data_IF_224325651005
#
_entry.id   IF_224325651005
#
_cell.length_a   1.000
_cell.length_b   1.000
_cell.length_c   1.000
_cell.angle_alpha   90.00
_cell.angle_beta   90.00
_cell.angle_gamma   90.00
#
_symmetry.space_group_name_H-M   'P 1'
#
loop_
_entity.id
_entity.type
_entity.pdbx_description
1 polymer ?
#
# COMPACT_ATOMS: atom_id res chain seq x y z
N UNK A 1 4.46 -16.53 -34.47
CA UNK A 1 5.10 -16.59 -33.22
C UNK A 1 4.32 -15.80 -32.22
N UNK A 2 3.59 -14.64 -32.48
CA UNK A 2 3.30 -13.84 -31.17
C UNK A 2 1.91 -14.22 -30.66
N UNK A 3 0.79 -15.10 -31.97
CA UNK A 3 -0.46 -15.41 -31.44
C UNK A 3 -0.60 -16.47 -30.44
N UNK A 4 0.98 -16.93 -30.45
CA UNK A 4 0.90 -18.10 -29.35
C UNK A 4 1.40 -17.60 -28.46
N UNK A 5 2.05 -16.67 -28.23
CA UNK A 5 2.40 -16.08 -26.71
C UNK A 5 1.31 -15.02 -26.26
N UNK A 6 0.56 -14.40 -27.03
CA UNK A 6 -1.27 -13.65 -26.93
C UNK A 6 -1.85 -14.43 -25.81
N UNK A 7 -1.99 -16.08 -26.86
CA UNK A 7 -3.07 -17.32 -26.30
C UNK A 7 -2.57 -17.64 -25.56
N UNK A 8 -1.45 -18.09 -25.01
CA UNK A 8 -0.27 -18.54 -23.40
C UNK A 8 -0.51 -17.50 -22.46
N UNK A 9 -0.32 -16.12 -22.50
CA UNK A 9 -0.82 -14.54 -21.76
C UNK A 9 -2.31 -14.55 -21.07
N UNK A 10 -3.35 -15.09 -22.50
CA UNK A 10 -4.87 -14.96 -22.04
C UNK A 10 -4.80 -16.20 -21.58
N UNK A 11 -4.40 -17.03 -21.32
CA UNK A 11 -4.56 -18.55 -20.56
C UNK A 11 -4.06 -18.34 -19.17
N UNK A 12 -2.75 -18.01 -19.07
CA UNK A 12 -2.38 -17.35 -17.45
C UNK A 12 -3.15 -16.76 -17.08
N UNK A 13 -3.77 -15.36 -17.60
CA UNK A 13 -4.41 -14.47 -17.20
C UNK A 13 -5.90 -15.40 -16.69
N UNK A 14 -6.52 -15.82 -17.85
CA UNK A 14 -7.83 -16.95 -17.26
C UNK A 14 -7.66 -17.75 -16.34
N UNK A 15 -6.58 -18.58 -15.67
CA UNK A 15 -6.49 -19.33 -14.80
C UNK A 15 -5.91 -18.99 -13.77
N UNK A 16 -5.27 -17.80 -13.77
CA UNK A 16 -4.84 -17.07 -12.66
C UNK A 16 -5.98 -16.30 -11.72
N UNK A 17 -6.71 -15.59 -12.29
CA UNK A 17 -7.65 -15.08 -12.58
C UNK A 17 -8.98 -15.63 -11.37
N UNK A 18 -9.16 -16.55 -11.65
CA UNK A 18 -10.21 -17.61 -10.81
C UNK A 18 -9.64 -18.33 -9.50
N UNK A 19 -8.24 -18.08 -9.62
CA UNK A 19 -7.88 -18.31 -8.35
C UNK A 19 -7.13 -17.52 -6.89
N UNK A 20 -7.06 -15.79 -7.38
CA UNK A 20 -7.53 -14.73 -6.74
C UNK A 20 -8.67 -14.70 -6.33
N UNK A 21 -9.93 -14.68 -6.97
CA UNK A 21 -11.20 -15.00 -6.56
C UNK A 21 -11.80 -15.78 -5.25
N UNK A 22 -10.96 -16.94 -5.45
CA UNK A 22 -11.41 -17.83 -4.45
C UNK A 22 -10.71 -17.71 -2.83
N UNK A 23 -10.17 -16.69 -2.86
CA UNK A 23 -9.88 -15.98 -1.50
C UNK A 23 -10.17 -15.13 -1.38
N UNK A 24 -11.38 -15.05 -0.03
CA UNK A 24 -12.00 -13.76 0.32
C UNK A 24 -13.30 -13.52 -0.08
N UNK A 25 -14.26 -14.18 -0.06
CA UNK A 25 -15.69 -13.91 0.93
C UNK A 25 -15.23 -14.08 2.29
N UNK A 26 -14.47 -12.72 2.99
CA UNK A 26 -14.49 -12.72 4.44
C UNK A 26 -15.63 -12.58 5.02
N UNK A 27 -16.15 -13.90 5.66
CA UNK A 27 -17.50 -13.95 6.23
C UNK A 27 -17.56 -13.14 7.63
N UNK A 28 -16.03 -13.00 8.10
CA UNK A 28 -15.75 -12.34 9.18
C UNK A 28 -14.70 -11.51 9.20
N UNK A 29 -14.65 -9.84 9.21
CA UNK A 29 -13.92 -8.93 9.11
C UNK A 29 -13.31 -8.65 10.62
N UNK A 30 -12.31 -7.93 10.70
CA UNK A 30 -12.28 -7.37 12.28
C UNK A 30 -11.48 -6.66 11.89
N UNK A 31 -11.77 -5.09 12.63
CA UNK A 31 -11.26 -3.58 12.94
C UNK A 31 -11.02 -2.99 13.90
N UNK A 32 -9.83 -2.00 14.52
CA UNK A 32 -9.99 -1.58 15.44
C UNK A 32 -10.06 -0.18 15.56
N UNK A 33 -11.00 0.39 16.25
CA UNK A 33 -11.29 2.04 16.16
C UNK A 33 -11.70 2.46 17.79
N UNK A 34 -11.28 3.19 18.35
CA UNK A 34 -11.65 4.05 19.25
C UNK A 34 -11.45 3.73 20.62
N UNK A 35 -10.06 2.48 20.55
CA UNK A 35 -9.93 1.78 22.10
C UNK A 35 -11.50 0.93 21.74
N UNK A 36 -12.13 0.30 21.22
CA UNK A 36 -12.40 -1.14 20.30
C UNK A 36 -12.15 -1.80 19.48
N UNK A 37 -12.07 -2.99 19.56
CA UNK A 37 -12.73 -4.01 18.74
C UNK A 37 -13.76 -4.36 18.13
N UNK A 38 -14.19 -4.12 16.71
CA UNK A 38 -15.27 -4.41 15.98
C UNK A 38 -14.95 -5.37 15.05
N UNK A 39 -15.93 -6.48 15.49
CA UNK A 39 -15.90 -8.09 14.07
C UNK A 39 -17.04 -7.34 13.92
N UNK A 40 -17.36 -7.93 12.64
CA UNK A 40 -18.17 -7.59 11.75
C UNK A 40 -18.27 -8.85 11.23
N UNK A 41 -19.72 -9.51 11.24
CA UNK A 41 -20.30 -10.89 10.21
C UNK A 41 -20.75 -10.40 9.55
N UNK A 42 -20.45 -11.19 7.99
CA UNK A 42 -21.01 -10.68 7.27
C UNK A 42 -22.07 -12.25 6.51
N UNK A 43 -23.64 -12.09 7.31
CA UNK A 43 -23.82 -13.09 6.90
C UNK A 43 -24.77 -13.34 5.69
N UNK A 44 -24.65 -14.69 4.65
CA UNK A 44 -25.10 -15.10 3.59
C UNK A 44 -26.92 -14.85 3.94
N UNK A 45 -27.40 -14.49 2.36
CA UNK A 45 -28.52 -14.40 2.30
C UNK A 45 -29.14 -15.85 2.56
N UNK A 46 -30.40 -16.18 3.10
CA UNK A 46 -30.91 -17.56 3.44
C UNK A 46 -30.38 -18.07 5.10
N UNK A 47 -29.36 -17.06 6.09
CA UNK A 47 -28.82 -17.79 7.25
C UNK A 47 -29.09 -16.32 8.16
N UNK A 48 -29.16 -17.16 9.04
CA UNK A 48 -29.31 -16.12 10.04
C UNK A 48 -27.99 -16.41 11.31
N UNK A 49 -27.75 -15.94 11.90
CA UNK A 49 -27.14 -16.02 13.13
C UNK A 49 -27.65 -16.11 14.73
N UNK A 50 -27.63 -17.04 15.20
CA UNK A 50 -28.44 -16.73 17.25
C UNK A 50 -27.74 -16.50 17.89
N UNK A 51 -28.47 -15.57 18.56
CA UNK A 51 -27.20 -14.76 19.17
C UNK A 51 -27.18 -15.74 21.10
N UNK A 52 -26.31 -16.92 20.73
CA UNK A 52 -25.90 -17.77 21.99
C UNK A 52 -24.55 -17.72 21.89
N UNK A 53 -24.13 -16.98 23.37
CA UNK A 53 -22.88 -16.93 23.96
C UNK A 53 -21.78 -17.73 23.99
N UNK A 54 -22.21 -19.64 23.71
CA UNK A 54 -21.12 -20.24 23.31
C UNK A 54 -20.76 -20.35 21.98
N UNK A 55 -21.58 -19.82 21.21
CA UNK A 55 -21.45 -20.21 19.47
C UNK A 55 -21.17 -19.17 18.88
N UNK A 56 -21.62 -17.80 19.74
CA UNK A 56 -20.59 -16.27 19.12
C UNK A 56 -20.23 -15.26 19.90
N UNK A 57 -19.27 -15.72 19.73
CA UNK A 57 -18.08 -14.88 20.82
C UNK A 57 -17.38 -14.11 19.88
N UNK A 58 -16.34 -12.77 20.69
CA UNK A 58 -15.12 -13.18 20.35
C UNK A 58 -14.32 -12.69 21.38
N UNK A 59 -12.99 -13.72 21.18
CA UNK A 59 -12.08 -14.04 22.56
C UNK A 59 -10.63 -12.95 22.12
N UNK A 60 -9.69 -12.75 22.86
CA UNK A 60 -8.47 -12.22 22.36
C UNK A 60 -8.10 -12.44 23.43
N UNK A 61 -6.45 -12.94 23.19
CA UNK A 61 -5.60 -13.29 23.68
C UNK A 61 -5.16 -12.39 24.77
N UNK A 62 -4.47 -12.65 26.06
CA UNK A 62 -4.43 -11.79 26.71
C UNK A 62 -2.77 -10.94 26.07
N UNK A 63 -3.24 -9.58 26.47
CA UNK A 63 -1.99 -8.85 25.60
C UNK A 63 -1.50 -8.10 26.91
N UNK A 64 -0.03 -8.15 26.83
CA UNK A 64 0.55 -6.61 27.78
C UNK A 64 0.39 -5.28 28.25
N UNK A 65 -0.31 -4.77 28.83
CA UNK A 65 -0.86 -3.22 28.80
C UNK A 65 -2.35 -3.24 28.33
N UNK A 66 -3.00 -4.41 28.24
CA UNK A 66 -4.32 -4.21 27.72
C UNK A 66 -5.78 -4.92 28.60
N UNK A 67 -6.60 -3.98 29.05
CA UNK A 67 -7.44 -5.06 29.19
C UNK A 67 -8.90 -4.72 29.03
N UNK A 68 -9.37 -6.15 28.18
CA UNK A 68 -10.14 -6.34 27.76
C UNK A 68 -11.79 -6.32 28.60
N UNK A 69 -13.10 -5.59 27.71
CA UNK A 69 -14.17 -5.79 28.64
C UNK A 69 -14.97 -6.94 28.09
N UNK A 70 -15.71 -7.62 28.29
CA UNK A 70 -16.76 -8.01 27.82
C UNK A 70 -17.30 -7.62 26.17
N UNK A 71 -18.27 -8.76 25.48
CA UNK A 71 -18.30 -8.54 23.99
C UNK A 71 -19.98 -7.77 24.44
N UNK A 72 -20.10 -6.32 23.74
CA UNK A 72 -21.06 -6.01 23.61
C UNK A 72 -21.86 -6.23 22.05
N UNK A 73 -23.26 -6.90 22.10
CA UNK A 73 -23.71 -7.85 21.31
C UNK A 73 -24.90 -6.65 20.78
N UNK A 74 -25.29 -5.91 19.28
CA UNK A 74 -26.14 -4.97 18.52
C UNK A 74 -27.57 -5.69 18.60
N UNK A 75 -28.52 -4.82 18.49
CA UNK A 75 -29.91 -4.56 18.99
C UNK A 75 -30.11 -6.10 17.49
N UNK A 76 -30.60 -6.75 18.03
CA UNK A 76 -31.32 -8.36 16.82
C UNK A 76 -32.46 -8.22 17.16
N UNK A 77 -33.28 -9.08 16.27
CA UNK A 77 -34.68 -9.23 15.90
C UNK A 77 -35.21 -10.54 16.59
N UNK A 78 -36.11 -10.17 17.28
CA UNK A 78 -36.67 -11.81 17.76
C UNK A 78 -37.13 -12.81 16.92
N UNK A 79 -36.78 -13.51 16.73
CA UNK A 79 -37.74 -14.74 16.29
C UNK A 79 -38.83 -15.55 17.07
N UNK A 80 -39.95 -16.13 16.14
CA UNK A 80 -41.31 -16.63 16.41
C UNK A 80 -40.52 -17.34 18.01
N UNK A 81 -39.71 -18.26 18.34
CA UNK A 81 -39.39 -19.05 19.64
C UNK A 81 -38.76 -17.71 20.75
N UNK A 82 -38.74 -17.03 20.37
CA UNK A 82 -38.45 -15.33 21.18
C UNK A 82 -36.71 -15.12 21.45
N UNK A 83 -35.88 -16.13 20.20
CA UNK A 83 -34.49 -15.81 20.68
C UNK A 83 -33.75 -14.89 19.53
N UNK A 84 -32.84 -14.11 19.74
CA UNK A 84 -32.21 -13.22 19.51
C UNK A 84 -31.35 -13.38 17.94
N UNK A 85 -32.08 -12.91 16.68
CA UNK A 85 -31.37 -13.74 15.86
C UNK A 85 -31.05 -12.25 14.69
N UNK A 86 -30.15 -12.28 14.24
CA UNK A 86 -29.36 -11.12 12.99
C UNK A 86 -29.45 -11.75 11.85
N UNK A 87 -29.27 -10.64 10.70
CA UNK A 87 -29.28 -11.06 9.56
C UNK A 87 -28.27 -9.73 8.75
N UNK A 88 -27.72 -10.27 7.59
CA UNK A 88 -26.99 -9.92 6.76
C UNK A 88 -25.86 -9.33 7.55
N UNK A 89 -25.40 -7.83 7.64
CA UNK A 89 -23.87 -7.60 8.70
C UNK A 89 -24.31 -7.24 10.15
N UNK A 90 -23.68 -8.16 10.88
CA UNK A 90 -23.67 -7.85 12.01
C UNK A 90 -22.12 -7.49 12.96
N UNK A 91 -21.84 -6.53 14.00
CA UNK A 91 -20.77 -6.01 14.13
C UNK A 91 -21.03 -6.36 16.47
N UNK A 92 -20.16 -7.61 16.06
CA UNK A 92 -19.63 -7.28 17.74
C UNK A 92 -18.53 -6.18 18.27
N UNK A 93 -18.67 -5.67 19.63
CA UNK A 93 -17.88 -4.50 20.07
C UNK A 93 -17.27 -5.26 21.11
N UNK A 94 -16.08 -5.19 21.45
CA UNK A 94 -14.99 -5.80 22.29
C UNK A 94 -14.43 -4.05 23.31
N UNK A 95 -14.83 -3.98 23.91
CA UNK A 95 -13.47 -2.32 24.36
C UNK A 95 -12.25 -2.69 25.14
N UNK A 96 -11.59 -2.05 24.59
CA UNK A 96 -10.45 -2.22 25.51
C UNK A 96 -9.55 -1.16 26.22
N UNK A 97 -9.22 -1.22 27.23
CA UNK A 97 -8.34 -0.13 28.22
C UNK A 97 -7.25 -0.12 28.43
N UNK A 98 -5.85 0.65 28.37
CA UNK A 98 -4.78 0.57 27.74
C UNK A 98 -4.24 0.69 29.26
N UNK A 99 -3.88 -0.46 29.99
CA UNK A 99 -3.49 -0.47 31.62
C UNK A 99 -1.67 0.04 31.05
N UNK A 100 -0.84 1.01 31.31
CA UNK A 100 0.41 1.29 30.96
C UNK A 100 1.30 0.24 31.32
N UNK A 101 2.21 0.48 29.33
CA UNK A 101 3.19 -0.74 29.30
C UNK A 101 2.51 -1.33 28.18
N UNK A 102 1.73 -0.86 27.25
CA UNK A 102 1.45 -1.06 26.13
C UNK A 102 2.90 -0.89 25.09
N UNK A 103 3.03 -2.37 24.58
CA UNK A 103 3.94 -1.78 23.09
C UNK A 103 3.18 -2.63 21.99
N UNK A 104 3.36 -1.91 20.71
CA UNK A 104 2.32 -1.89 19.42
C UNK A 104 3.12 -3.31 19.06
N UNK A 105 2.17 -3.98 18.62
CA UNK A 105 2.65 -5.56 18.22
C UNK A 105 1.23 -5.97 17.24
N UNK A 106 1.28 -7.36 17.47
CA UNK A 106 -0.11 -8.13 17.02
C UNK A 106 -0.45 -9.02 17.86
N UNK A 107 -2.24 -8.85 18.13
CA UNK A 107 -3.12 -9.56 18.62
C UNK A 107 -3.95 -10.55 17.63
N UNK A 108 -4.01 -11.47 18.23
CA UNK A 108 -5.10 -12.61 17.85
C UNK A 108 -6.48 -12.33 18.42
N UNK A 109 -7.09 -12.91 17.75
CA UNK A 109 -8.19 -12.58 18.00
C UNK A 109 -9.21 -14.06 17.33
N UNK A 110 -10.21 -14.57 18.20
CA UNK A 110 -10.73 -15.42 17.80
C UNK A 110 -12.54 -15.17 17.95
N UNK A 111 -12.88 -15.53 16.62
CA UNK A 111 -14.29 -15.32 16.44
C UNK A 111 -14.85 -16.23 16.10
N UNK A 112 -15.77 -17.01 16.93
CA UNK A 112 -17.06 -17.76 16.62
C UNK A 112 -18.06 -17.21 16.29
N UNK A 113 -18.83 -18.34 15.40
CA UNK A 113 -20.22 -18.29 14.33
C UNK A 113 -20.83 -19.39 14.32
N UNK A 114 -21.69 -19.31 14.25
CA UNK A 114 -22.96 -20.15 13.37
C UNK A 114 -23.78 -19.97 13.13
N UNK A 115 -23.89 -20.42 11.69
CA UNK A 115 -24.88 -19.83 10.83
C UNK A 115 -25.87 -21.11 10.38
N UNK A 116 -27.20 -20.59 11.12
CA UNK A 116 -28.29 -21.57 10.76
C UNK A 116 -29.33 -21.11 9.44
N UNK A 117 -29.83 -21.67 8.60
CA UNK A 117 -30.42 -21.87 7.47
C UNK A 117 -31.75 -21.36 7.93
N UNK A 118 -32.15 -20.17 7.27
CA UNK A 118 -34.29 -20.39 7.27
C UNK A 118 -34.72 -21.73 7.35
N UNK A 119 -34.61 -22.63 6.52
CA UNK A 119 -35.07 -23.62 6.50
C UNK A 119 -34.93 -24.65 7.94
N UNK A 120 -34.35 -24.35 8.96
CA UNK A 120 -34.24 -24.88 10.31
C UNK A 120 -32.75 -25.99 10.44
N UNK A 121 -31.77 -25.57 9.47
CA UNK A 121 -30.42 -26.19 9.72
C UNK A 121 -29.38 -25.47 10.26
N UNK A 122 -28.98 -25.81 10.99
CA UNK A 122 -27.85 -25.18 11.57
C UNK A 122 -26.69 -25.80 11.21
N UNK A 123 -25.43 -25.20 10.26
CA UNK A 123 -24.21 -25.11 10.37
C UNK A 123 -23.46 -25.83 11.24
N UNK A 124 -22.15 -26.27 11.39
CA UNK A 124 -21.42 -26.94 12.16
C UNK A 124 -20.52 -25.27 13.04
N UNK A 125 -20.48 -24.77 14.33
CA UNK A 125 -19.56 -23.44 14.44
C UNK A 125 -18.15 -24.04 14.48
N UNK A 126 -17.98 -22.37 13.27
CA UNK A 126 -16.60 -22.17 13.07
C UNK A 126 -15.92 -21.22 13.94
N UNK A 127 -14.95 -21.51 13.98
CA UNK A 127 -13.73 -20.15 14.89
C UNK A 127 -12.81 -20.05 13.96
N UNK A 128 -13.03 -18.66 13.42
CA UNK A 128 -11.65 -17.95 12.42
C UNK A 128 -10.70 -16.74 13.30
N UNK A 129 -9.38 -17.40 13.36
CA UNK A 129 -8.31 -16.58 14.34
C UNK A 129 -8.16 -15.60 13.24
N UNK A 130 -7.84 -14.47 13.47
CA UNK A 130 -7.77 -12.86 12.93
C UNK A 130 -6.66 -12.74 13.78
N UNK A 131 -5.43 -12.08 12.97
CA UNK A 131 -4.63 -11.28 13.36
C UNK A 131 -4.92 -9.77 13.15
N UNK A 132 -4.74 -9.02 14.21
CA UNK A 132 -4.78 -7.79 13.70
C UNK A 132 -3.30 -6.99 14.54
N UNK A 133 -3.20 -6.17 13.84
CA UNK A 133 -1.99 -5.04 14.09
C UNK A 133 -2.53 -3.97 15.00
N UNK A 134 -2.25 -3.91 16.15
CA UNK A 134 -2.38 -2.69 17.15
C UNK A 134 -1.25 -1.50 17.44
N UNK A 135 -1.44 -0.84 16.78
CA UNK A 135 -0.67 0.66 16.39
C UNK A 135 -1.50 1.70 17.66
N UNK A 136 -0.34 2.28 18.29
CA UNK A 136 -0.95 3.84 18.60
C UNK A 136 -1.89 4.09 18.16
N UNK A 137 -2.09 4.07 17.05
CA UNK A 137 -3.29 4.84 16.37
C UNK A 137 -4.94 4.16 16.68
N UNK A 138 -4.62 3.40 17.25
CA UNK A 138 -5.71 2.62 17.63
C UNK A 138 -6.54 3.18 19.06
N UNK A 139 -5.84 4.12 19.74
CA UNK A 139 -6.42 4.50 20.88
C UNK A 139 -7.02 5.63 21.25
N UNK A 140 -7.99 6.13 22.15
CA UNK A 140 -8.89 7.16 21.71
C UNK A 140 -8.10 8.22 21.39
N UNK A 141 -7.85 8.82 20.44
CA UNK A 141 -7.10 10.25 19.74
C UNK A 141 -6.39 10.83 20.86
N UNK A 142 -5.76 10.57 21.15
CA UNK A 142 -4.27 11.22 22.27
C UNK A 142 -3.21 11.59 20.90
N UNK A 143 -3.89 13.33 21.48
CA UNK A 143 -3.19 14.57 20.16
C UNK A 143 -1.55 13.69 19.78
N UNK A 144 -1.01 14.06 18.83
CA UNK A 144 -0.13 14.12 18.28
C UNK A 144 1.29 14.44 18.93
N UNK A 145 1.52 13.44 19.80
CA UNK A 145 2.89 14.67 20.60
C UNK A 145 4.29 14.75 19.65
N UNK A 146 4.75 15.90 19.55
CA UNK A 146 6.07 16.18 19.01
C UNK A 146 6.54 15.41 19.25
N UNK A 147 7.18 14.28 18.60
CA UNK A 147 8.72 13.75 18.99
C UNK A 147 9.85 14.64 18.54
N UNK A 148 9.57 15.86 19.15
CA UNK A 148 11.28 16.57 18.90
C UNK A 148 12.50 16.34 20.22
N UNK A 149 12.59 14.72 19.50
CA UNK A 149 13.44 14.58 20.03
C UNK A 149 14.70 14.16 19.44
N UNK A 150 15.64 15.18 19.17
CA UNK A 150 16.76 15.07 17.77
C UNK A 150 17.45 13.56 17.30
N UNK A 151 17.68 12.78 18.66
CA UNK A 151 17.96 11.25 18.41
C UNK A 151 17.13 10.30 17.19
N UNK A 152 15.83 10.44 17.61
CA UNK A 152 14.72 10.11 16.99
C UNK A 152 14.40 10.59 15.27
N UNK A 153 14.85 11.81 15.45
CA UNK A 153 14.34 12.80 14.16
C UNK A 153 15.49 12.37 12.89
N UNK A 154 16.75 12.18 13.56
CA UNK A 154 18.00 11.84 12.37
C UNK A 154 17.70 10.29 12.33
N UNK A 155 16.95 9.72 13.15
CA UNK A 155 16.96 7.92 12.95
C UNK A 155 15.56 7.65 11.71
N UNK A 156 14.71 8.69 11.64
CA UNK A 156 13.61 8.18 10.82
C UNK A 156 14.47 8.97 9.40
N UNK A 157 14.94 10.29 9.45
CA UNK A 157 15.92 10.34 8.05
C UNK A 157 16.52 9.61 7.63
N UNK A 158 17.37 8.92 7.98
CA UNK A 158 18.38 7.72 8.28
C UNK A 158 17.43 6.71 7.61
N UNK A 159 16.75 6.18 8.15
CA UNK A 159 15.26 5.29 7.19
C UNK A 159 15.00 5.66 6.12
N UNK A 160 14.49 6.88 5.99
CA UNK A 160 13.99 7.62 4.54
C UNK A 160 14.56 7.52 3.77
N UNK A 161 16.35 7.79 3.79
CA UNK A 161 17.13 7.40 2.80
C UNK A 161 17.44 5.98 2.64
N UNK A 162 17.78 5.40 3.72
CA UNK A 162 17.65 3.90 3.48
C UNK A 162 16.50 3.04 2.39
N UNK A 163 15.26 3.74 2.74
CA UNK A 163 14.20 3.14 2.03
C UNK A 163 14.18 3.75 0.23
N UNK A 164 14.58 4.99 0.47
CA UNK A 164 15.24 5.39 -0.96
C UNK A 164 16.41 4.54 -1.32
N UNK A 165 17.39 3.86 -0.99
CA UNK A 165 17.83 3.34 -1.82
C UNK A 165 17.29 1.89 -1.94
N UNK A 166 16.79 1.47 -1.33
CA UNK A 166 15.65 -0.03 -1.23
C UNK A 166 15.12 0.14 -2.39
N UNK A 167 13.98 1.30 -2.73
CA UNK A 167 13.45 1.13 -3.93
C UNK A 167 14.40 1.11 -5.41
N UNK A 168 15.73 1.09 -4.97
CA UNK A 168 16.43 0.83 -6.45
C UNK A 168 16.43 -0.74 -6.96
N UNK A 169 16.21 -1.56 -5.42
CA UNK A 169 16.25 -2.89 -5.93
C UNK A 169 14.74 -4.09 -6.42
N UNK A 170 14.08 -2.49 -6.41
CA UNK A 170 12.35 -3.14 -7.28
C UNK A 170 12.22 -3.44 -8.45
N UNK A 171 11.79 -4.54 -9.22
CA UNK A 171 11.67 -4.82 -10.39
C UNK A 171 11.65 -3.87 -11.42
N UNK A 172 10.53 -2.87 -10.96
CA UNK A 172 10.15 -1.94 -11.95
C UNK A 172 11.08 -0.51 -12.52
N UNK A 173 11.84 -0.74 -11.61
CA UNK A 173 12.69 0.55 -11.48
C UNK A 173 14.26 -0.08 -12.19
N UNK A 174 14.85 -0.96 -11.98
CA UNK A 174 15.11 -1.68 -12.55
C UNK A 174 15.56 -1.62 -14.16
N UNK A 175 14.58 -1.28 -14.99
CA UNK A 175 14.81 -1.11 -16.45
C UNK A 175 14.78 -0.14 -16.93
N UNK A 176 13.92 1.10 -16.46
CA UNK A 176 14.11 2.54 -17.08
C UNK A 176 15.87 3.15 -15.88
N UNK A 177 15.82 2.53 -15.05
CA UNK A 177 17.33 2.98 -14.45
C UNK A 177 18.85 2.57 -15.58
N UNK A 178 18.71 0.91 -15.45
CA UNK A 178 19.47 0.33 -17.04
C UNK A 178 19.20 1.12 -18.51
N UNK A 179 18.51 1.57 -19.08
CA UNK A 179 18.33 2.21 -19.93
C UNK A 179 18.79 3.54 -20.19
N UNK A 180 18.42 4.22 -19.21
CA UNK A 180 18.92 5.60 -19.09
C UNK A 180 20.73 5.26 -18.95
N UNK A 181 21.38 4.75 -17.74
CA UNK A 181 22.64 4.66 -17.73
C UNK A 181 23.38 4.02 -18.98
N UNK A 182 22.93 3.14 -19.71
CA UNK A 182 23.05 3.07 -21.06
C UNK A 182 23.19 4.08 -22.28
N UNK A 183 22.13 4.95 -22.18
CA UNK A 183 22.24 6.36 -22.84
C UNK A 183 22.63 7.41 -22.27
N UNK A 184 23.68 7.62 -20.94
CA UNK A 184 24.24 8.39 -20.64
C UNK A 184 26.03 7.81 -20.87
N UNK A 185 26.06 6.53 -21.07
CA UNK A 185 27.06 5.48 -21.55
C UNK A 185 27.23 5.86 -22.87
N UNK A 186 26.26 6.27 -24.04
CA UNK A 186 26.92 6.31 -25.35
C UNK A 186 26.99 8.02 -25.34
N UNK A 187 26.29 8.90 -24.57
CA UNK A 187 26.73 9.76 -24.29
C UNK A 187 27.87 10.37 -24.19
N UNK A 188 28.65 9.34 -23.23
CA UNK A 188 29.83 9.68 -22.75
C UNK A 188 31.16 9.53 -23.70
N UNK A 189 31.36 9.68 -25.30
CA UNK A 189 31.62 9.69 -26.02
C UNK A 189 32.56 10.93 -26.61
N UNK A 190 31.62 11.83 -25.80
CA UNK A 190 31.68 13.01 -26.48
C UNK A 190 31.63 14.40 -25.72
N UNK A 191 31.42 14.46 -24.30
CA UNK A 191 31.68 15.04 -23.31
C UNK A 191 31.74 14.90 -21.76
N UNK A 192 32.54 14.66 -21.01
CA UNK A 192 32.40 14.71 -19.33
C UNK A 192 31.60 15.19 -18.81
N UNK A 193 31.12 16.16 -19.49
CA UNK A 193 30.54 17.69 -18.64
C UNK A 193 29.07 17.89 -19.14
N UNK A 194 28.82 17.01 -19.98
CA UNK A 194 27.85 16.91 -20.69
C UNK A 194 26.95 15.43 -19.60
N UNK A 195 27.77 14.85 -19.16
CA UNK A 195 27.03 13.42 -18.57
C UNK A 195 26.95 13.68 -16.79
N UNK A 196 27.50 14.72 -16.78
CA UNK A 196 27.32 15.71 -14.98
C UNK A 196 26.05 16.30 -14.97
N UNK A 197 26.24 17.20 -16.16
CA UNK A 197 25.00 17.62 -16.45
C UNK A 197 23.93 16.80 -16.64
N UNK A 198 23.67 16.02 -17.31
CA UNK A 198 22.68 15.04 -17.65
C UNK A 198 21.97 14.48 -16.37
N UNK A 199 22.97 13.67 -15.66
CA UNK A 199 22.82 13.11 -14.23
C UNK A 199 22.19 13.92 -13.29
N UNK A 200 22.37 15.02 -13.65
CA UNK A 200 22.13 16.20 -12.61
C UNK A 200 20.84 16.89 -12.72
N UNK A 201 20.49 16.71 -13.95
CA UNK A 201 19.24 17.03 -14.37
C UNK A 201 18.34 15.96 -14.21
N UNK A 202 18.43 15.19 -14.75
CA UNK A 202 17.57 13.48 -13.85
C UNK A 202 17.44 13.66 -12.53
N UNK A 203 18.34 14.00 -11.89
CA UNK A 203 18.09 14.37 -10.45
C UNK A 203 17.10 15.28 -9.99
N UNK A 204 17.39 16.44 -10.67
CA UNK A 204 16.28 17.55 -10.22
C UNK A 204 14.72 16.88 -10.86
N UNK A 205 14.47 16.16 -12.09
CA UNK A 205 13.34 15.79 -12.18
C UNK A 205 12.80 15.09 -11.05
N UNK A 206 13.34 13.80 -10.61
CA UNK A 206 12.94 13.40 -9.56
C UNK A 206 12.88 13.65 -8.45
N UNK A 207 13.87 15.08 -7.97
CA UNK A 207 13.25 15.60 -6.78
C UNK A 207 11.85 16.69 -6.66
N UNK A 208 11.88 17.15 -7.96
CA UNK A 208 10.50 18.00 -8.97
C UNK A 208 9.70 17.29 -7.94
N UNK A 209 9.42 16.15 -9.03
CA UNK A 209 8.58 15.09 -8.74
C UNK A 209 8.00 14.76 -7.76
N UNK A 210 9.12 14.43 -6.61
CA UNK A 210 8.42 14.03 -5.18
C UNK A 210 8.33 15.28 -4.08
N UNK A 211 8.67 16.06 -4.22
CA UNK A 211 8.45 17.76 -3.94
C UNK A 211 6.75 18.03 -4.50
N UNK A 212 6.34 18.04 -5.97
CA UNK A 212 5.53 18.17 -6.15
C UNK A 212 3.96 17.26 -5.38
N UNK A 213 4.73 15.44 -5.61
CA UNK A 213 3.80 14.70 -4.74
C UNK A 213 3.75 14.69 -3.40
N UNK A 214 4.23 15.77 -2.50
CA UNK A 214 4.66 16.04 -1.21
C UNK A 214 3.15 17.08 -0.90
N UNK A 215 3.56 17.98 -1.64
CA UNK A 215 2.67 19.64 -1.96
C UNK A 215 1.55 19.22 -2.17
N UNK A 216 1.20 18.19 -2.94
CA UNK A 216 -0.11 17.53 -3.30
C UNK A 216 -0.90 16.93 -1.47
N UNK A 217 -0.15 16.43 -1.53
CA UNK A 217 -0.14 15.77 -0.13
C UNK A 217 -0.38 16.31 1.12
N UNK A 218 0.11 17.32 1.56
CA UNK A 218 -0.02 18.59 1.96
C UNK A 218 -1.39 19.17 2.11
N UNK A 219 -1.52 19.52 1.01
CA UNK A 219 -2.43 20.72 0.44
C UNK A 219 -3.73 19.46 0.56
N UNK A 220 -4.01 17.92 0.28
CA UNK A 220 -4.92 17.12 0.66
C UNK A 220 -5.15 17.30 2.27
N UNK A 221 -3.91 17.17 3.14
CA UNK A 221 -4.21 17.18 4.68
C UNK A 221 -4.47 18.25 5.53
N UNK A 222 -4.84 19.59 4.75
CA UNK A 222 -5.11 20.61 5.23
C UNK A 222 -6.99 20.91 4.56
N UNK A 223 -7.16 19.83 4.16
CA UNK A 223 -8.37 19.63 3.40
C UNK A 223 -9.70 18.71 4.39
N UNK A 224 -8.98 18.09 5.25
CA UNK A 224 -9.13 17.20 6.81
C UNK A 224 -10.15 15.61 6.11
N UNK A 225 -9.91 15.01 5.19
CA UNK A 225 -9.96 14.30 4.54
C UNK A 225 -9.03 13.79 5.11
N UNK A 226 -8.99 12.51 5.71
CA UNK A 226 -8.23 11.59 6.14
C UNK A 226 -8.09 10.60 4.82
N UNK A 227 -7.08 10.85 3.74
CA UNK A 227 -6.98 10.12 2.62
C UNK A 227 -6.50 8.96 2.64
N UNK A 228 -7.40 8.25 2.14
CA UNK A 228 -7.45 6.40 2.56
C UNK A 228 -6.34 6.03 0.81
N UNK A 229 -5.41 6.69 0.92
CA UNK A 229 -4.36 6.36 0.08
C UNK A 229 -4.18 4.76 -0.03
N UNK A 230 -4.40 4.43 1.17
CA UNK A 230 -4.15 2.37 1.63
C UNK A 230 -5.37 1.69 1.39
N UNK A 231 -6.45 2.34 1.36
CA UNK A 231 -7.61 1.79 1.11
C UNK A 231 -8.21 1.24 -0.48
N UNK A 232 -7.49 2.45 -1.11
CA UNK A 232 -7.08 1.94 -2.89
C UNK A 232 -6.59 0.55 -3.20
N UNK A 233 -5.47 0.32 -2.33
CA UNK A 233 -4.99 -1.00 -2.48
C UNK A 233 -5.46 -2.11 -2.01
N UNK A 234 -6.50 -1.77 -1.07
CA UNK A 234 -7.46 -3.09 -0.82
C UNK A 234 -8.50 -3.11 -2.02
N UNK A 235 -8.85 -2.09 -2.73
CA UNK A 235 -9.87 -2.36 -3.50
C UNK A 235 -9.15 -3.25 -4.83
N UNK A 236 -9.77 -4.40 -5.11
CA UNK A 236 -9.30 -5.56 -5.73
C UNK A 236 -9.51 -4.86 -7.30
N UNK A 237 -10.43 -4.16 -7.72
CA UNK A 237 -10.43 -3.57 -8.86
C UNK A 237 -8.96 -2.68 -9.47
N UNK A 238 -8.81 -1.97 -8.20
CA UNK A 238 -7.46 -0.95 -8.71
C UNK A 238 -6.41 -1.95 -9.02
N UNK A 239 -6.23 -2.75 -7.92
CA UNK A 239 -5.12 -3.85 -7.66
C UNK A 239 -4.81 -4.40 -9.54
N UNK A 240 -5.87 -5.07 -9.72
CA UNK A 240 -6.21 -5.25 -11.12
C UNK A 240 -5.87 -4.53 -12.15
N UNK A 241 -6.22 -2.93 -12.51
CA UNK A 241 -6.28 -1.88 -13.23
C UNK A 241 -4.02 -1.91 -12.98
N UNK A 242 -3.71 -1.63 -12.30
CA UNK A 242 -2.58 -1.43 -11.50
C UNK A 242 -1.43 -2.97 -12.08
N UNK A 243 -1.78 -3.87 -12.11
CA UNK A 243 -1.19 -5.00 -12.51
C UNK A 243 -1.15 -5.04 -14.45
N UNK A 244 -2.22 -4.84 -15.08
CA UNK A 244 -2.61 -4.60 -16.18
C UNK A 244 -1.28 -3.46 -17.10
N UNK A 245 -1.01 -2.58 -16.35
CA UNK A 245 -0.13 -1.67 -16.40
C UNK A 245 0.99 -1.88 -16.19
N UNK A 246 1.35 -2.60 -15.21
CA UNK A 246 2.98 -2.88 -15.11
C UNK A 246 3.09 -4.84 -16.35
N UNK A 247 1.57 -5.32 -16.20
CA UNK A 247 2.32 -6.85 -17.61
C UNK A 247 2.11 -6.17 -18.83
N UNK A 248 1.70 -4.76 -19.23
CA UNK A 248 1.73 -4.45 -20.11
C UNK A 248 3.32 -3.83 -20.45
N UNK A 249 3.72 -3.09 -19.74
CA UNK A 249 5.10 -2.50 -19.36
C UNK A 249 6.12 -4.18 -19.19
N UNK A 250 6.20 -4.85 -18.78
CA UNK A 250 6.56 -6.14 -18.73
C UNK A 250 6.94 -6.67 -20.20
N UNK A 251 5.56 -6.96 -20.69
CA UNK A 251 5.52 -7.34 -21.96
C UNK A 251 6.75 -6.81 -23.43
N UNK A 252 6.43 -5.28 -23.18
CA UNK A 252 7.19 -4.38 -23.61
C UNK A 252 9.16 -4.63 -23.35
N UNK A 253 9.42 -5.64 -22.09
CA UNK A 253 10.60 -5.63 -21.71
C UNK A 253 11.20 -6.68 -22.53
N UNK A 254 10.16 -7.28 -22.67
CA UNK A 254 10.40 -8.73 -23.91
C UNK A 254 10.43 -8.67 -24.50
N UNK A 255 10.03 -7.33 -25.78
CA UNK A 255 10.80 -6.79 -27.05
C UNK A 255 8.96 -8.32 -27.82
N UNK A 256 8.68 -8.38 -26.87
CA UNK A 256 7.49 -9.19 -27.83
C UNK A 256 6.72 -8.04 -28.21
N UNK A 257 6.36 -6.40 -27.96
CA UNK A 257 5.83 -5.74 -27.80
C UNK A 257 6.59 -4.58 -28.83
N UNK A 258 7.58 -4.69 -29.66
CA UNK A 258 7.90 -3.23 -30.51
C UNK A 258 6.62 -2.42 -30.57
N UNK A 259 6.16 -1.53 -29.55
CA UNK A 259 5.17 -0.45 -29.57
C UNK A 259 5.77 0.75 -30.62
N UNK A 260 5.54 0.34 -31.76
CA UNK A 260 5.76 1.83 -32.96
C UNK A 260 4.23 2.15 -32.77
N UNK A 261 3.63 3.18 -30.92
CA UNK A 261 2.92 3.88 -31.06
C UNK A 261 3.28 5.19 -31.95
N UNK A 262 1.99 5.33 -32.16
CA UNK A 262 2.71 6.60 -33.18
C UNK A 262 2.65 8.02 -32.43
N UNK A 263 3.82 8.17 -32.10
CA UNK A 263 4.12 9.41 -31.31
C UNK A 263 4.90 9.01 -30.12
N UNK A 264 5.74 7.75 -29.81
CA UNK A 264 6.95 6.97 -29.42
C UNK A 264 7.65 7.72 -30.31
N UNK A 265 7.95 8.02 -31.46
CA UNK A 265 9.59 8.59 -32.24
C UNK A 265 9.47 10.29 -31.50
N UNK A 266 7.86 10.39 -30.82
CA UNK A 266 8.17 11.73 -30.62
C UNK A 266 8.62 12.22 -29.34
N UNK A 267 8.43 10.99 -28.46
CA UNK A 267 8.85 10.87 -27.19
C UNK A 267 10.47 10.48 -27.15
N UNK A 268 10.96 9.60 -27.94
CA UNK A 268 12.04 9.11 -27.86
C UNK A 268 12.66 10.25 -28.85
N UNK A 269 12.51 11.24 -29.49
CA UNK A 269 13.79 11.91 -30.28
C UNK A 269 13.29 13.29 -29.36
N UNK A 270 12.48 13.62 -28.79
CA UNK A 270 12.37 14.23 -27.92
C UNK A 270 13.43 14.08 -26.20
N UNK A 271 13.66 12.74 -25.90
CA UNK A 271 14.21 12.00 -25.38
C UNK A 271 15.71 12.14 -25.75
N UNK A 272 15.75 11.13 -26.89
CA UNK A 272 17.32 11.18 -27.91
C UNK A 272 18.06 13.05 -28.79
N UNK A 273 16.95 13.61 -28.39
CA UNK A 273 18.19 15.18 -28.53
C UNK A 273 18.69 15.61 -26.99
N UNK A 274 19.82 14.54 -26.69
CA UNK A 274 20.36 14.51 -25.91
C UNK A 274 20.96 15.52 -25.44
N UNK A 275 19.91 16.72 -24.48
CA UNK A 275 20.48 17.50 -23.76
C UNK A 275 19.47 17.86 -21.92
N UNK A 276 19.88 18.66 -21.56
CA UNK A 276 19.42 18.90 -19.85
C UNK A 276 17.98 18.66 -19.91
N UNK A 277 17.05 19.01 -21.04
CA UNK A 277 15.49 18.82 -21.14
C UNK A 277 15.20 17.09 -20.91
N UNK A 278 15.64 17.06 -21.75
CA UNK A 278 15.52 15.26 -22.23
C UNK A 278 15.95 14.38 -20.90
N UNK A 279 16.77 14.66 -19.84
CA UNK A 279 16.91 14.21 -18.85
C UNK A 279 16.78 14.47 -18.03
N UNK A 280 15.55 15.61 -17.27
CA UNK A 280 15.04 15.98 -16.76
C UNK A 280 13.44 15.21 -16.73
N UNK A 281 12.54 15.55 -17.92
CA UNK A 281 11.56 14.88 -18.36
C UNK A 281 11.79 13.13 -18.19
N UNK A 282 12.77 13.02 -18.09
CA UNK A 282 13.25 10.86 -18.13
C UNK A 282 13.33 11.32 -16.77
N UNK A 283 13.38 11.90 -15.89
CA UNK A 283 13.45 11.92 -14.37
C UNK A 283 12.02 11.41 -14.01
N UNK A 284 11.16 12.61 -14.37
CA UNK A 284 9.70 12.65 -14.10
C UNK A 284 9.44 11.33 -14.63
N UNK A 285 9.31 10.81 -15.91
CA UNK A 285 8.52 9.37 -16.41
C UNK A 285 9.37 8.56 -15.49
N UNK A 286 10.86 8.64 -14.87
CA UNK A 286 11.29 7.73 -14.16
C UNK A 286 10.39 7.71 -12.90
N UNK A 287 9.70 8.29 -12.00
CA UNK A 287 9.10 8.61 -10.63
C UNK A 287 7.46 8.44 -11.66
N UNK A 288 6.79 8.69 -12.28
CA UNK A 288 5.91 8.07 -12.74
C UNK A 288 5.59 7.02 -12.88
N UNK A 289 6.51 5.92 -13.48
CA UNK A 289 6.41 4.60 -13.51
C UNK A 289 6.70 3.73 -12.64
N UNK A 290 7.68 4.32 -11.31
CA UNK A 290 8.07 3.70 -10.54
C UNK A 290 6.75 3.48 -9.52
N UNK A 291 6.22 5.00 -9.38
CA UNK A 291 4.82 5.08 -9.20
C UNK A 291 4.32 3.77 -8.42
N UNK A 292 3.48 2.99 -9.28
CA UNK A 292 2.68 1.83 -9.62
C UNK A 292 3.41 0.57 -8.69
N UNK A 293 4.87 0.48 -8.44
CA UNK A 293 5.41 -0.72 -7.93
C UNK A 293 5.84 -0.23 -6.28
N UNK A 294 6.17 0.91 -6.18
CA UNK A 294 7.01 1.75 -4.92
C UNK A 294 5.27 2.12 -4.02
N UNK A 295 4.10 2.11 -4.80
CA UNK A 295 3.02 2.67 -3.57
C UNK A 295 2.52 2.14 -2.90
N UNK A 296 2.85 0.56 -2.79
CA UNK A 296 2.62 -0.06 -1.57
C UNK A 296 3.57 0.26 0.14
N UNK A 297 4.63 0.69 -0.86
CA UNK A 297 5.95 0.47 0.10
C UNK A 297 5.86 2.20 0.64
N UNK A 298 5.06 2.98 -0.07
CA UNK A 298 5.22 4.75 0.22
C UNK A 298 4.48 4.90 0.90
N UNK A 299 3.10 4.07 0.81
CA UNK A 299 1.79 4.17 1.17
C UNK A 299 1.58 3.76 2.79
N UNK A 300 2.38 2.71 3.26
CA UNK A 300 2.87 2.56 4.80
C UNK A 300 3.90 3.54 5.12
N UNK A 301 4.67 4.00 4.59
CA UNK A 301 5.63 5.72 5.16
C UNK A 301 4.44 6.56 5.37
N UNK A 302 3.68 6.75 4.37
CA UNK A 302 2.80 8.04 4.41
C UNK A 302 2.11 8.21 5.37
N UNK A 303 1.07 6.95 5.45
CA UNK A 303 0.76 6.98 6.55
C UNK A 303 1.19 7.11 8.25
N UNK A 304 2.51 6.93 8.46
CA UNK A 304 3.45 7.77 9.35
C UNK A 304 3.93 8.77 9.44
N UNK A 305 4.12 9.22 8.23
CA UNK A 305 4.48 10.69 7.63
C UNK A 305 3.23 11.68 8.06
N UNK A 306 1.85 11.28 7.72
CA UNK A 306 0.82 12.05 7.60
C UNK A 306 0.46 12.32 9.53
N UNK A 307 1.02 11.72 10.02
CA UNK A 307 0.53 12.22 11.75
C UNK A 307 2.58 13.22 12.30
N UNK A 308 2.94 13.25 11.54
CA UNK A 308 4.04 14.05 11.50
C UNK A 308 4.16 15.89 11.09
N UNK A 309 4.89 17.17 11.65
CA UNK A 309 4.65 17.71 11.04
C UNK A 309 5.09 18.45 9.61
N UNK A 310 4.20 19.31 8.78
CA UNK A 310 4.46 19.26 7.42
C UNK A 310 6.22 19.46 6.77
N UNK A 311 6.90 20.26 8.21
CA UNK A 311 8.46 20.33 7.03
C UNK A 311 9.13 18.93 7.40
N UNK A 312 8.73 17.92 8.29
CA UNK A 312 9.01 17.02 8.50
C UNK A 312 8.83 15.67 7.03
N UNK A 313 7.65 15.67 6.79
CA UNK A 313 6.83 14.99 5.15
C UNK A 313 7.45 15.26 4.43
N UNK A 314 8.13 16.38 3.71
CA UNK A 314 9.15 17.05 2.76
C UNK A 314 10.82 16.91 3.04
N UNK A 315 10.95 16.93 4.34
CA UNK A 315 11.98 16.51 4.26
C UNK A 315 12.21 14.64 4.04
N UNK A 316 11.48 14.03 4.37
CA UNK A 316 11.46 12.37 4.24
C UNK A 316 11.47 12.37 2.78
N UNK A 317 9.97 12.70 2.10
CA UNK A 317 10.54 12.97 0.59
C UNK A 317 11.30 13.28 0.25
N UNK A 318 12.34 14.00 0.37
CA UNK A 318 13.03 15.17 0.03
C UNK A 318 14.83 13.95 -0.33
N UNK A 319 14.53 13.19 0.87
CA UNK A 319 16.07 11.99 1.29
C UNK A 319 15.10 10.67 0.49
N UNK A 320 13.80 10.28 0.29
CA UNK A 320 13.52 9.31 -0.65
C UNK A 320 14.16 9.37 -1.99
N UNK A 321 13.85 10.33 -2.10
CA UNK A 321 13.78 11.17 -3.65
C UNK A 321 15.52 11.15 -3.80
N UNK A 322 16.35 11.65 -2.56
CA UNK A 322 17.96 11.79 -2.76
C UNK A 322 18.52 10.21 -2.67
N UNK A 323 17.95 9.21 -2.24
CA UNK A 323 18.24 7.72 -1.75
C UNK A 323 17.98 7.04 -3.67
N UNK A 324 17.27 7.66 -3.92
CA UNK A 324 16.48 6.83 -5.46
C UNK A 324 17.09 7.57 -6.78
N UNK A 325 17.77 8.71 -6.42
CA UNK A 325 18.92 9.70 -7.28
C UNK A 325 20.05 9.43 -7.00
N UNK A 326 20.57 8.99 -5.77
CA UNK A 326 21.93 8.34 -5.23
C UNK A 326 22.95 7.81 -6.29
N UNK A 327 22.61 6.45 -6.63
CA UNK A 327 23.51 5.70 -8.10
C UNK A 327 24.07 6.78 -8.46
N UNK A 328 22.85 7.24 -9.12
CA UNK A 328 23.09 8.63 -10.41
C UNK A 328 24.02 9.54 -10.41
N UNK A 329 24.10 9.76 -8.90
CA UNK A 329 25.02 10.98 -8.74
C UNK A 329 26.06 10.39 -8.78
N UNK A 330 26.62 8.95 -8.18
CA UNK A 330 27.56 8.64 -8.18
C UNK A 330 28.05 8.47 -9.63
N UNK A 331 27.05 7.96 -10.58
CA UNK A 331 27.68 7.49 -11.55
C UNK A 331 28.08 9.12 -12.56
N UNK A 332 27.30 10.25 -12.02
CA UNK A 332 27.37 11.86 -12.53
C UNK A 332 29.15 12.27 -12.38
N UNK A 333 29.21 11.70 -11.24
CA UNK A 333 30.58 12.51 -10.43
C UNK A 333 31.67 11.60 -11.23
N UNK A 334 31.62 9.98 -10.98
CA UNK A 334 32.77 9.43 -11.57
C UNK A 334 32.48 8.53 -12.73
N UNK A 335 31.91 9.37 -14.02
CA UNK A 335 32.16 8.74 -15.15
C UNK A 335 33.52 8.38 -15.50
N UNK A 336 33.91 7.16 -15.40
CA UNK A 336 35.01 6.27 -15.92
C UNK A 336 34.68 5.32 -17.06
#
# INVERSE_FOLDING_TARGET
MVKKYFVIAFLILMVFVPQIFAEERETVTARVEDGKILVTYSIPEGYHQTLQEDYFYIDVEPYPGLQFSDTIYPEGHLDADGNTEYKGNTTLVKKFTVTGGFEPGQITIYAGYQFCEDSGACLFPEEKEINLAIDETALPAAEPKPATSFPKTLQYLLMAFLGGIILNVMPCVLPVLSIKAMSLVKQSQQDRKHIFQGSMAYTLGILFSFIVLAAIIIILKTTGESVGWGFQFQSPGFVMALLIVIFVFALSLFDVFIIRAPGMQVATKASSKGGLTGSFLSGIFAVLLATPCTAPLLGAALGFAFSQPPLMILAIFLLIGLGLAFPFIIIGIWPK
#
